data_IF_503293061622
#
_entry.id   IF_503293061622
#
_cell.length_a   1.000
_cell.length_b   1.000
_cell.length_c   1.000
_cell.angle_alpha   90.00
_cell.angle_beta   90.00
_cell.angle_gamma   90.00
#
_symmetry.space_group_name_H-M   'P 1'
#
loop_
_entity.id
_entity.type
_entity.pdbx_description
1 polymer ?
#
# COMPACT_ATOMS: atom_id res chain seq x y z
N UNK A 1 4.30 5.17 18.56
CA UNK A 1 2.88 4.79 17.24
C UNK A 1 1.85 5.79 16.79
N UNK A 2 1.38 6.55 18.05
CA UNK A 2 0.52 7.96 17.52
C UNK A 2 1.11 8.89 17.51
N UNK A 3 2.32 9.36 17.10
CA UNK A 3 2.96 10.40 16.52
C UNK A 3 3.16 10.31 14.94
N UNK A 4 3.59 8.61 14.55
CA UNK A 4 3.64 8.68 13.12
C UNK A 4 2.33 8.64 12.50
N UNK A 5 1.19 8.45 13.45
CA UNK A 5 -0.13 8.71 12.25
C UNK A 5 -1.14 10.07 12.18
N UNK A 6 0.06 10.68 13.17
CA UNK A 6 -0.47 12.28 13.72
C UNK A 6 0.72 12.87 12.62
N UNK A 7 1.71 12.57 12.33
CA UNK A 7 2.34 12.89 11.39
C UNK A 7 1.88 12.87 9.92
N UNK A 8 1.65 11.42 9.59
CA UNK A 8 0.93 11.06 8.56
C UNK A 8 -0.66 11.72 7.87
N UNK A 9 -1.01 12.24 9.19
CA UNK A 9 -2.24 13.11 8.84
C UNK A 9 -2.15 14.26 8.32
N UNK A 10 -1.01 14.77 8.90
CA UNK A 10 -0.77 16.50 8.67
C UNK A 10 0.18 16.35 7.20
N UNK A 11 0.79 15.55 6.85
CA UNK A 11 1.45 15.23 5.73
C UNK A 11 0.73 15.06 4.64
N UNK A 12 -0.77 14.49 5.16
CA UNK A 12 -1.38 14.01 3.83
C UNK A 12 -2.49 15.29 3.57
N UNK A 13 -2.66 16.03 4.41
CA UNK A 13 -3.98 16.99 4.07
C UNK A 13 -3.70 18.47 3.43
N UNK A 14 -2.51 18.69 4.09
CA UNK A 14 -1.47 20.25 3.28
C UNK A 14 -0.78 20.17 2.70
N UNK A 15 -0.32 19.19 1.89
CA UNK A 15 1.02 19.42 1.10
C UNK A 15 0.17 18.61 -0.15
N UNK A 16 -0.02 19.63 -1.13
CA UNK A 16 -0.23 19.45 -2.61
C UNK A 16 0.64 19.33 -3.19
N UNK A 17 0.71 18.16 -4.04
CA UNK A 17 1.83 17.42 -4.83
C UNK A 17 3.18 18.51 -5.47
N UNK A 18 2.35 20.03 -5.61
CA UNK A 18 3.55 21.28 -6.22
C UNK A 18 4.25 21.47 -5.03
N UNK A 19 3.63 21.49 -4.00
CA UNK A 19 4.54 22.49 -2.93
C UNK A 19 5.69 20.98 -2.05
N UNK A 20 5.14 19.73 -2.27
CA UNK A 20 5.95 18.75 -1.89
C UNK A 20 7.92 18.53 -3.12
N UNK A 21 7.19 19.23 -4.40
CA UNK A 21 8.29 18.77 -5.02
C UNK A 21 9.23 20.34 -5.22
N UNK A 22 8.21 21.53 -4.84
CA UNK A 22 8.86 23.03 -4.57
C UNK A 22 9.88 23.09 -3.26
N UNK A 23 9.23 22.40 -2.52
CA UNK A 23 10.22 22.20 -1.41
C UNK A 23 11.29 21.27 -0.86
N UNK A 24 11.54 19.82 -2.14
CA UNK A 24 11.99 19.09 -2.59
C UNK A 24 13.51 19.73 -3.33
N UNK A 25 12.56 20.55 -4.22
CA UNK A 25 14.02 21.40 -5.12
C UNK A 25 14.84 22.37 -3.96
N UNK A 26 13.96 23.00 -3.46
CA UNK A 26 14.96 23.81 -2.43
C UNK A 26 15.69 23.44 -1.21
N UNK A 27 15.73 21.78 -0.57
CA UNK A 27 16.35 21.09 -0.27
C UNK A 27 17.40 20.82 -0.89
N UNK A 28 16.74 20.25 -1.94
CA UNK A 28 18.23 19.59 -2.38
C UNK A 28 18.85 20.73 -3.09
N UNK A 29 18.79 22.09 -3.57
CA UNK A 29 19.30 23.07 -3.61
C UNK A 29 19.87 23.90 -2.23
N UNK A 30 19.61 23.59 -1.83
CA UNK A 30 20.77 24.16 -0.46
C UNK A 30 21.72 22.88 0.17
N UNK A 31 21.47 21.71 -0.10
CA UNK A 31 21.74 20.38 0.48
C UNK A 31 23.36 20.43 -0.52
N UNK A 32 23.10 20.51 -1.73
CA UNK A 32 24.25 20.71 -2.93
C UNK A 32 24.82 22.17 -2.99
N UNK A 33 24.54 22.80 -2.19
CA UNK A 33 25.18 24.47 -2.20
C UNK A 33 26.34 23.93 -0.71
N UNK A 34 25.38 23.39 0.10
CA UNK A 34 26.16 23.60 1.44
C UNK A 34 27.49 22.17 1.26
N UNK A 35 26.71 21.27 0.50
CA UNK A 35 28.09 20.40 0.12
C UNK A 35 29.04 20.99 -0.86
N UNK A 36 28.96 21.49 -1.71
CA UNK A 36 30.02 22.38 -2.25
C UNK A 36 30.65 23.21 -1.43
N UNK A 37 30.06 24.01 -0.83
CA UNK A 37 30.76 24.82 0.49
C UNK A 37 32.12 23.97 1.35
N UNK A 38 31.13 23.29 1.95
CA UNK A 38 32.38 22.02 2.96
C UNK A 38 33.17 21.29 1.77
N UNK A 39 33.20 21.23 0.56
CA UNK A 39 34.41 20.62 -0.32
C UNK A 39 35.30 21.71 -0.73
N UNK A 40 34.85 23.02 -0.85
CA UNK A 40 35.78 23.78 -1.15
C UNK A 40 36.68 24.86 0.28
N UNK A 41 35.65 24.62 1.09
CA UNK A 41 36.48 25.06 2.59
C UNK A 41 35.89 24.35 3.59
N UNK A 42 36.63 23.27 3.95
CA UNK A 42 35.97 22.55 5.08
C UNK A 42 36.30 22.77 6.64
N UNK A 43 36.76 23.77 6.76
CA UNK A 43 36.99 23.91 8.66
C UNK A 43 36.81 24.87 8.54
N UNK A 44 35.87 26.24 7.48
CA UNK A 44 34.95 27.63 7.85
C UNK A 44 33.99 26.84 8.11
N UNK A 45 33.56 26.17 7.45
CA UNK A 45 32.04 25.70 6.86
C UNK A 45 31.39 24.53 7.65
N UNK A 46 31.91 24.00 8.70
CA UNK A 46 31.79 23.04 9.78
C UNK A 46 31.48 24.13 11.10
N UNK A 47 32.60 24.75 11.59
CA UNK A 47 32.31 25.53 12.38
C UNK A 47 30.96 26.90 12.29
N UNK A 48 30.87 27.44 11.04
CA UNK A 48 29.72 28.17 10.73
C UNK A 48 28.11 27.69 10.90
N UNK A 49 28.77 26.21 10.60
CA UNK A 49 27.11 25.97 10.42
C UNK A 49 27.19 25.42 12.02
N UNK A 50 27.78 24.67 12.58
CA UNK A 50 27.75 24.29 13.80
C UNK A 50 26.77 25.92 15.19
N UNK A 51 27.60 26.81 14.31
CA UNK A 51 27.83 28.24 15.48
C UNK A 51 25.59 28.65 15.03
N UNK A 52 25.95 28.52 13.84
CA UNK A 52 24.26 29.40 13.23
C UNK A 52 23.24 28.07 13.68
N UNK A 53 23.63 26.45 14.39
CA UNK A 53 22.18 25.60 14.62
C UNK A 53 23.02 25.53 16.00
N UNK A 54 23.75 25.82 16.86
CA UNK A 54 24.02 25.32 18.36
C UNK A 54 24.03 26.79 19.12
N UNK A 55 24.21 27.74 18.25
CA UNK A 55 24.38 29.36 18.54
C UNK A 55 25.06 29.75 19.45
N UNK A 56 26.84 29.44 19.00
CA UNK A 56 27.62 29.48 20.00
C UNK A 56 28.26 31.37 20.05
N UNK A 57 27.66 31.89 20.86
CA UNK A 57 28.21 33.02 21.83
C UNK A 57 29.94 33.23 21.49
N UNK A 58 30.46 33.74 20.25
CA UNK A 58 31.79 34.46 20.61
C UNK A 58 32.22 35.52 21.16
N UNK A 59 32.79 35.68 22.05
CA UNK A 59 33.18 36.64 22.94
C UNK A 59 34.20 37.29 21.41
N UNK A 60 34.04 38.26 21.32
CA UNK A 60 35.17 38.88 20.43
C UNK A 60 36.07 39.95 21.44
N UNK A 61 37.26 38.89 21.22
CA UNK A 61 38.69 39.40 21.22
C UNK A 61 39.14 40.01 19.89
N UNK A 62 38.83 41.12 19.23
CA UNK A 62 39.64 41.19 18.17
C UNK A 62 41.27 41.62 18.95
N UNK A 63 41.77 40.69 18.55
CA UNK A 63 43.50 40.60 18.41
C UNK A 63 43.88 41.32 17.30
N UNK A 64 44.22 42.81 16.90
CA UNK A 64 44.82 43.16 15.98
C UNK A 64 46.15 42.59 15.34
N UNK A 65 46.38 41.61 14.59
CA UNK A 65 47.51 40.99 14.74
C UNK A 65 48.10 42.52 13.74
N UNK A 66 49.49 42.51 14.59
CA UNK A 66 50.36 43.84 13.58
C UNK A 66 51.15 43.58 12.93
N UNK A 67 51.05 44.27 11.67
CA UNK A 67 52.16 43.86 10.31
C UNK A 67 53.48 43.27 10.67
N UNK A 68 54.08 43.70 11.96
CA UNK A 68 55.25 43.41 12.57
C UNK A 68 55.33 42.00 12.98
N UNK A 69 54.22 41.06 13.21
CA UNK A 69 54.11 40.26 13.55
C UNK A 69 54.46 39.18 12.63
N UNK A 70 53.66 39.69 10.96
CA UNK A 70 53.66 38.93 10.07
C UNK A 70 54.56 38.85 9.62
N UNK A 71 55.67 40.07 9.51
CA UNK A 71 57.03 39.73 8.96
C UNK A 71 57.85 39.09 9.99
N UNK A 72 57.81 38.89 11.43
CA UNK A 72 58.51 38.39 11.94
C UNK A 72 57.93 36.31 12.04
N UNK A 73 56.48 36.36 11.37
CA UNK A 73 56.39 35.02 10.60
C UNK A 73 56.48 34.37 9.63
N UNK A 74 57.29 35.01 8.40
CA UNK A 74 57.80 35.34 7.23
C UNK A 74 59.68 34.81 7.39
N UNK A 75 59.74 35.09 8.54
CA UNK A 75 61.63 34.92 8.66
C UNK A 75 61.77 33.69 9.51
N UNK A 76 60.74 33.21 9.68
CA UNK A 76 60.70 31.92 10.60
C UNK A 76 60.61 30.77 9.77
N UNK A 77 59.52 31.28 8.51
CA UNK A 77 59.69 30.11 7.79
C UNK A 77 60.85 30.32 6.31
N UNK A 78 61.27 31.18 6.39
CA UNK A 78 62.29 30.98 5.53
C UNK A 78 63.32 30.15 6.02
N UNK A 79 63.60 30.05 7.64
CA UNK A 79 65.11 29.43 7.90
C UNK A 79 64.50 28.21 8.25
N UNK A 80 62.94 27.66 7.82
CA UNK A 80 62.69 26.23 7.64
C UNK A 80 62.93 25.30 6.04
N UNK A 81 62.91 26.11 5.36
CA UNK A 81 63.10 26.14 4.11
C UNK A 81 64.86 25.60 3.55
N UNK A 82 66.21 26.10 4.56
CA UNK A 82 67.19 25.69 4.27
C UNK A 82 67.49 24.57 5.21
N UNK A 83 67.11 24.01 5.59
CA UNK A 83 67.24 22.73 6.72
C UNK A 83 66.02 21.91 5.62
N UNK A 84 67.25 21.04 5.21
CA UNK A 84 66.54 19.85 4.26
C UNK A 84 66.58 18.74 5.37
N UNK A 85 64.92 18.42 5.02
CA UNK A 85 64.37 17.83 6.20
C UNK A 85 64.97 16.19 5.84
N UNK A 86 65.53 15.80 6.94
CA UNK A 86 65.66 14.17 7.22
C UNK A 86 64.60 13.76 7.91
N UNK A 87 63.60 12.45 6.85
CA UNK A 87 62.69 12.22 7.36
C UNK A 87 63.32 11.30 8.55
N UNK A 88 62.23 11.58 9.89
CA UNK A 88 62.40 10.63 11.09
C UNK A 88 61.26 9.32 10.33
N UNK A 89 62.55 8.19 10.47
CA UNK A 89 61.59 6.89 10.39
C UNK A 89 60.56 6.47 11.13
N UNK A 90 60.48 6.82 12.35
CA UNK A 90 59.61 6.70 13.42
C UNK A 90 58.24 7.61 13.19
N UNK A 91 58.02 8.63 12.28
CA UNK A 91 56.95 8.99 12.20
C UNK A 91 55.53 8.31 12.01
N UNK A 92 55.09 8.35 13.09
CA UNK A 92 53.66 7.31 12.50
C UNK A 92 52.69 8.07 11.61
N UNK A 93 52.45 8.18 10.70
CA UNK A 93 50.87 9.05 9.98
C UNK A 93 49.50 8.89 10.56
N UNK A 94 49.74 9.55 11.83
CA UNK A 94 48.40 9.47 12.50
C UNK A 94 47.19 10.33 11.83
N UNK A 95 46.94 10.15 10.29
CA UNK A 95 46.15 10.48 9.77
C UNK A 95 44.38 10.09 9.71
N UNK A 96 44.40 8.64 10.63
CA UNK A 96 43.74 8.17 10.98
C UNK A 96 42.44 8.71 11.58
N UNK A 97 42.78 10.13 12.01
CA UNK A 97 41.60 10.67 13.03
C UNK A 97 40.54 12.35 12.33
N UNK A 98 41.84 12.57 10.89
CA UNK A 98 41.29 14.12 10.91
C UNK A 98 40.02 13.60 9.84
N UNK A 99 39.52 12.19 8.75
CA UNK A 99 38.51 11.89 8.50
C UNK A 99 37.59 11.48 9.19
N UNK A 100 37.21 11.42 10.35
CA UNK A 100 35.96 11.16 11.65
C UNK A 100 34.67 12.29 10.85
N UNK A 101 34.88 13.38 10.89
CA UNK A 101 33.81 14.47 10.84
C UNK A 101 33.46 14.31 9.46
N UNK A 102 34.06 13.84 8.08
CA UNK A 102 33.42 14.11 7.25
C UNK A 102 32.65 12.66 6.61
N UNK A 103 33.24 11.52 7.08
CA UNK A 103 32.39 10.34 7.44
C UNK A 103 31.17 10.28 8.13
N UNK A 104 30.92 10.57 9.11
CA UNK A 104 29.96 10.89 10.22
C UNK A 104 29.12 12.06 8.64
N UNK A 105 29.14 12.73 8.33
CA UNK A 105 28.47 13.29 7.92
C UNK A 105 27.51 12.64 6.28
N UNK A 106 28.51 12.34 5.63
CA UNK A 106 27.96 11.08 4.43
C UNK A 106 27.48 10.00 4.60
N UNK A 107 27.39 9.44 6.14
CA UNK A 107 26.73 8.78 7.03
C UNK A 107 25.35 9.05 6.81
N UNK A 108 25.40 10.29 7.52
CA UNK A 108 23.80 11.25 7.56
C UNK A 108 23.30 11.51 6.52
N UNK A 109 23.86 11.59 5.67
CA UNK A 109 23.25 12.03 4.23
C UNK A 109 22.61 10.88 3.73
N UNK A 110 23.20 9.92 3.57
CA UNK A 110 22.68 8.25 2.93
C UNK A 110 21.72 8.03 3.87
N UNK A 111 21.71 8.11 5.37
CA UNK A 111 20.18 7.81 6.16
C UNK A 111 19.21 8.53 5.49
N UNK A 112 19.31 10.04 5.03
CA UNK A 112 18.40 10.48 5.65
C UNK A 112 17.50 10.44 3.69
N UNK A 113 18.73 9.91 2.90
CA UNK A 113 18.33 9.38 1.72
C UNK A 113 17.75 8.44 1.60
N UNK A 114 17.95 7.21 2.45
CA UNK A 114 17.21 5.96 2.47
C UNK A 114 16.24 5.96 3.16
N UNK A 115 16.09 6.93 4.16
CA UNK A 115 14.70 6.86 4.94
C UNK A 115 13.69 7.71 4.21
N UNK A 116 14.07 8.57 3.11
CA UNK A 116 13.50 9.07 1.75
C UNK A 116 12.75 8.54 0.92
N UNK A 117 13.39 7.20 0.32
CA UNK A 117 13.21 6.09 -0.33
C UNK A 117 12.38 5.54 0.30
N UNK A 118 12.16 5.28 1.67
CA UNK A 118 11.20 4.76 1.95
C UNK A 118 9.93 5.14 2.07
N UNK A 119 9.77 6.07 2.31
CA UNK A 119 8.49 7.12 2.42
C UNK A 119 8.10 7.09 0.89
N UNK A 120 8.61 7.66 -0.32
CA UNK A 120 8.62 7.91 -1.52
C UNK A 120 7.60 6.47 -2.01
N UNK A 121 8.54 5.20 -1.49
CA UNK A 121 8.01 3.90 -2.01
C UNK A 121 6.53 3.38 -1.04
N UNK A 122 6.30 3.96 0.66
CA UNK A 122 5.20 4.13 1.11
C UNK A 122 4.01 4.79 0.52
N UNK A 123 4.01 6.14 0.01
CA UNK A 123 3.44 6.60 -0.87
C UNK A 123 2.72 6.20 -2.20
N UNK A 124 3.53 5.31 -3.24
CA UNK A 124 3.50 5.24 -3.85
C UNK A 124 3.17 3.66 -4.14
N UNK A 125 3.27 2.87 -3.06
CA UNK A 125 2.45 1.68 -3.08
C UNK A 125 0.86 1.79 -2.94
N UNK A 126 0.48 2.75 -1.62
CA UNK A 126 -0.78 3.73 -1.81
C UNK A 126 -1.84 3.90 -3.13
N UNK A 127 -0.79 4.03 -4.09
CA UNK A 127 -1.21 4.53 -5.36
C UNK A 127 -1.33 3.62 -6.13
N UNK A 128 -0.39 2.30 -6.29
CA UNK A 128 -0.27 1.49 -6.82
C UNK A 128 -1.77 0.56 -6.07
N UNK A 129 -1.88 0.26 -5.14
CA UNK A 129 -3.18 -0.28 -4.51
C UNK A 129 -4.71 0.01 -4.55
N UNK A 130 -4.35 1.66 -5.16
CA UNK A 130 -6.02 2.16 -5.80
C UNK A 130 -5.49 1.66 -7.09
N UNK A 131 -4.91 1.92 -7.44
CA UNK A 131 -4.84 1.89 -9.15
C UNK A 131 -5.20 -0.01 -9.64
N UNK A 132 -4.66 -0.84 -8.69
CA UNK A 132 -4.84 -2.25 -8.65
C UNK A 132 -6.38 -2.44 -8.28
N UNK A 133 -7.25 -1.80 -7.16
CA UNK A 133 -8.43 -1.86 -6.74
C UNK A 133 -9.29 -1.91 -7.64
N UNK A 134 -9.26 -0.39 -8.55
CA UNK A 134 -10.02 -0.15 -9.60
C UNK A 134 -9.85 -0.99 -10.95
N UNK A 135 -8.71 -1.33 -11.01
CA UNK A 135 -8.58 -2.10 -11.95
C UNK A 135 -9.33 -3.49 -11.95
N UNK A 136 -9.41 -4.38 -10.48
CA UNK A 136 -9.73 -5.61 -10.45
C UNK A 136 -11.19 -5.51 -10.48
N UNK A 137 -11.75 -4.07 -9.55
CA UNK A 137 -13.28 -3.67 -10.27
C UNK A 137 -13.78 -3.25 -11.74
N UNK A 138 -12.84 -2.65 -12.07
CA UNK A 138 -13.28 -2.70 -13.84
C UNK A 138 -13.50 -4.26 -13.98
N UNK A 139 -12.65 -5.06 -14.22
CA UNK A 139 -12.86 -6.37 -14.64
C UNK A 139 -13.71 -7.64 -13.90
N UNK A 140 -14.29 -7.17 -12.72
CA UNK A 140 -15.59 -7.72 -12.22
C UNK A 140 -16.51 -6.90 -13.01
N UNK A 141 -17.21 -5.84 -12.97
CA UNK A 141 -17.86 -5.29 -13.88
C UNK A 141 -18.01 -6.04 -15.05
N UNK A 142 -16.83 -5.87 -15.37
CA UNK A 142 -17.02 -5.85 -17.11
C UNK A 142 -17.33 -7.83 -17.66
N UNK A 143 -16.90 -8.54 -16.43
CA UNK A 143 -17.42 -9.65 -16.20
C UNK A 143 -18.85 -9.78 -15.61
N UNK A 144 -19.25 -9.39 -14.74
CA UNK A 144 -20.82 -9.29 -14.70
C UNK A 144 -21.74 -9.20 -15.58
N UNK A 145 -20.94 -8.28 -16.76
CA UNK A 145 -22.20 -7.60 -18.05
C UNK A 145 -21.93 -8.30 -18.88
N UNK A 146 -21.00 -9.50 -18.74
CA UNK A 146 -21.00 -10.71 -19.73
C UNK A 146 -22.31 -11.93 -20.08
N UNK A 147 -22.45 -11.92 -21.42
CA UNK A 147 -23.22 -12.57 -22.11
C UNK A 147 -23.83 -14.00 -21.12
N UNK A 148 -22.39 -14.72 -20.53
CA UNK A 148 -22.46 -15.65 -19.55
C UNK A 148 -22.96 -15.07 -18.69
N UNK A 149 -23.00 -14.59 -17.83
CA UNK A 149 -23.65 -14.19 -16.56
C UNK A 149 -24.66 -13.46 -16.82
N UNK A 150 -25.09 -12.67 -18.01
CA UNK A 150 -26.56 -11.91 -18.64
C UNK A 150 -27.70 -13.53 -18.37
N UNK A 151 -26.98 -14.54 -19.40
CA UNK A 151 -27.90 -16.00 -19.17
C UNK A 151 -27.92 -16.57 -17.71
N UNK A 152 -26.98 -16.19 -16.88
CA UNK A 152 -27.32 -17.05 -15.39
C UNK A 152 -28.63 -16.13 -14.92
N UNK A 153 -28.41 -14.61 -14.92
CA UNK A 153 -29.28 -14.12 -14.39
C UNK A 153 -30.73 -14.20 -14.51
N UNK A 154 -30.76 -14.09 -15.95
CA UNK A 154 -32.06 -14.18 -16.79
C UNK A 154 -32.77 -15.88 -16.09
N UNK A 155 -32.02 -16.75 -15.91
CA UNK A 155 -32.78 -18.21 -15.61
C UNK A 155 -32.94 -18.08 -14.40
N UNK A 156 -31.85 -17.04 -13.17
CA UNK A 156 -32.82 -17.23 -11.94
C UNK A 156 -33.69 -16.16 -11.70
N UNK A 157 -33.75 -15.30 -12.39
CA UNK A 157 -34.83 -14.37 -12.53
C UNK A 157 -36.08 -14.63 -13.02
N UNK A 158 -36.03 -15.59 -14.07
CA UNK A 158 -37.32 -16.85 -14.77
C UNK A 158 -37.65 -17.73 -13.34
N UNK A 159 -36.94 -18.16 -12.05
CA UNK A 159 -37.41 -19.08 -11.33
C UNK A 159 -37.69 -18.28 -9.87
N UNK A 160 -37.58 -16.78 -10.26
CA UNK A 160 -38.06 -16.18 -8.86
C UNK A 160 -39.51 -15.83 -9.20
N UNK A 161 -39.77 -14.98 -10.76
CA UNK A 161 -40.64 -14.73 -11.32
C UNK A 161 -42.13 -15.93 -11.38
N UNK A 162 -41.52 -17.09 -11.64
CA UNK A 162 -42.59 -18.01 -11.42
C UNK A 162 -43.69 -18.00 -10.07
N UNK A 163 -45.16 -17.99 -10.39
CA UNK A 163 -45.71 -17.21 -9.72
C UNK A 163 -45.92 -17.56 -8.10
N UNK A 164 -45.14 -17.09 -6.85
CA UNK A 164 -45.45 -17.46 -5.57
C UNK A 164 -46.90 -17.84 -5.34
N UNK A 165 -46.95 -18.62 -4.39
CA UNK A 165 -47.89 -19.22 -3.58
C UNK A 165 -48.69 -18.37 -2.85
N UNK A 166 -50.01 -18.11 -2.71
CA UNK A 166 -50.65 -17.28 -1.29
C UNK A 166 -49.87 -17.65 0.00
N UNK A 167 -49.72 -16.42 0.24
CA UNK A 167 -48.95 -16.81 1.94
C UNK A 167 -47.61 -17.71 1.66
N UNK A 168 -46.35 -17.61 0.63
CA UNK A 168 -45.19 -18.30 0.89
C UNK A 168 -44.38 -17.65 1.58
N UNK A 169 -43.33 -17.83 2.18
CA UNK A 169 -42.41 -17.31 3.44
C UNK A 169 -41.16 -17.25 2.50
N UNK A 170 -40.12 -16.35 2.24
CA UNK A 170 -39.21 -16.34 1.83
C UNK A 170 -38.46 -17.49 1.94
N UNK A 171 -38.61 -18.27 3.25
CA UNK A 171 -37.56 -19.76 3.15
C UNK A 171 -37.98 -20.68 2.51
N UNK A 172 -39.53 -20.58 2.52
CA UNK A 172 -40.38 -21.64 1.29
C UNK A 172 -39.57 -21.08 -0.28
N UNK A 173 -40.00 -19.49 -0.73
CA UNK A 173 -39.21 -19.69 -1.94
C UNK A 173 -37.88 -19.36 -2.21
N UNK A 174 -36.79 -19.50 -1.06
CA UNK A 174 -35.45 -19.85 -2.16
C UNK A 174 -34.95 -20.92 -1.61
N UNK A 175 -35.71 -21.75 -0.95
CA UNK A 175 -35.98 -23.16 -1.03
C UNK A 175 -36.39 -23.80 -2.36
N UNK A 176 -37.39 -23.18 -2.86
CA UNK A 176 -38.39 -23.83 -4.16
C UNK A 176 -37.55 -23.20 -5.28
N UNK A 177 -36.62 -22.54 -5.09
CA UNK A 177 -35.56 -21.93 -6.47
C UNK A 177 -34.30 -22.78 -6.72
N UNK A 178 -33.63 -23.37 -4.72
CA UNK A 178 -32.68 -23.81 -5.02
C UNK A 178 -33.39 -25.34 -5.54
N UNK A 179 -34.55 -25.77 -5.11
CA UNK A 179 -34.68 -27.15 -5.87
C UNK A 179 -34.70 -27.33 -7.37
N UNK A 180 -35.22 -26.21 -8.27
CA UNK A 180 -34.74 -25.62 -9.22
C UNK A 180 -33.94 -25.75 -9.39
N UNK A 181 -32.73 -25.41 -8.98
CA UNK A 181 -31.33 -25.27 -9.75
C UNK A 181 -31.10 -26.26 -9.00
N UNK A 182 -31.10 -27.45 -8.77
CA UNK A 182 -30.76 -29.15 -8.44
C UNK A 182 -31.36 -29.54 -9.67
N UNK A 183 -32.64 -29.42 -10.23
CA UNK A 183 -33.36 -30.13 -10.92
C UNK A 183 -32.69 -29.83 -12.51
N UNK A 184 -32.09 -28.18 -12.77
CA UNK A 184 -31.03 -27.79 -13.79
C UNK A 184 -30.23 -28.72 -13.89
N UNK A 185 -29.55 -28.71 -12.50
CA UNK A 185 -28.03 -29.78 -12.81
C UNK A 185 -28.28 -31.32 -12.95
N UNK A 186 -29.45 -31.87 -12.67
CA UNK A 186 -30.05 -32.77 -12.89
C UNK A 186 -30.27 -33.73 -13.86
N UNK A 187 -30.78 -32.95 -14.80
CA UNK A 187 -31.62 -33.07 -15.90
C UNK A 187 -30.58 -32.92 -17.06
N UNK A 188 -30.60 -34.08 -17.84
CA UNK A 188 -30.12 -34.03 -19.20
C UNK A 188 -30.91 -33.61 -20.40
N UNK A 189 -30.70 -32.37 -20.99
CA UNK A 189 -31.54 -31.81 -22.11
C UNK A 189 -31.42 -29.60 -21.02
N UNK A 190 -30.53 -29.64 -20.26
CA UNK A 190 -30.43 -28.21 -19.76
C UNK A 190 -29.24 -27.80 -19.15
N UNK A 191 -28.44 -28.34 -20.42
CA UNK A 191 -26.76 -28.56 -19.70
C UNK A 191 -26.47 -26.81 -19.96
N UNK A 192 -26.96 -25.66 -21.03
CA UNK A 192 -26.92 -24.45 -21.28
C UNK A 192 -26.89 -23.98 -19.84
N UNK A 193 -28.38 -24.10 -19.48
CA UNK A 193 -28.52 -23.68 -18.13
C UNK A 193 -27.39 -23.92 -17.14
N UNK A 194 -26.99 -25.30 -16.79
CA UNK A 194 -26.65 -25.59 -15.91
C UNK A 194 -25.07 -24.85 -15.88
N UNK A 195 -24.39 -24.94 -17.13
CA UNK A 195 -22.87 -24.44 -17.53
C UNK A 195 -23.40 -22.84 -17.08
N UNK A 196 -24.15 -22.18 -17.49
CA UNK A 196 -24.64 -20.67 -17.07
C UNK A 196 -24.64 -20.84 -15.71
N UNK A 197 -25.36 -21.50 -14.56
CA UNK A 197 -25.25 -21.25 -13.23
C UNK A 197 -24.00 -21.17 -12.56
N UNK A 198 -23.13 -22.26 -13.59
CA UNK A 198 -21.82 -23.05 -13.20
C UNK A 198 -20.75 -21.64 -13.33
N UNK A 199 -20.97 -20.78 -14.39
CA UNK A 199 -20.33 -19.68 -14.56
C UNK A 199 -20.28 -19.02 -13.03
N UNK A 200 -21.89 -18.86 -13.22
CA UNK A 200 -22.35 -17.10 -12.09
C UNK A 200 -21.55 -18.09 -10.54
N UNK A 201 -21.84 -19.09 -10.01
CA UNK A 201 -21.10 -19.37 -8.68
C UNK A 201 -19.30 -19.05 -8.98
N UNK A 202 -18.84 -19.59 -9.82
CA UNK A 202 -17.54 -19.53 -10.05
C UNK A 202 -16.95 -17.71 -10.28
N UNK A 203 -17.84 -16.60 -10.59
CA UNK A 203 -18.14 -15.30 -10.51
C UNK A 203 -18.00 -14.94 -9.15
N UNK A 204 -18.73 -15.65 -8.14
CA UNK A 204 -19.31 -15.24 -6.99
C UNK A 204 -18.04 -15.91 -6.11
N UNK A 205 -17.64 -16.88 -6.40
CA UNK A 205 -16.34 -17.11 -5.86
C UNK A 205 -15.16 -16.31 -5.85
N UNK A 206 -14.79 -15.63 -7.19
CA UNK A 206 -13.92 -14.77 -7.61
C UNK A 206 -14.43 -13.72 -6.93
N UNK A 207 -15.20 -13.02 -6.83
CA UNK A 207 -15.90 -11.92 -5.79
C UNK A 207 -15.58 -11.89 -4.41
N UNK A 208 -15.82 -13.24 -3.99
CA UNK A 208 -15.27 -13.81 -2.39
C UNK A 208 -13.33 -13.85 -2.51
N UNK A 209 -13.02 -14.09 -3.38
CA UNK A 209 -11.66 -14.71 -2.88
C UNK A 209 -10.57 -13.15 -3.40
N UNK A 210 -11.51 -12.09 -4.50
CA UNK A 210 -10.54 -11.23 -4.61
C UNK A 210 -11.32 -9.86 -2.93
N UNK A 211 -12.22 -10.08 -2.45
CA UNK A 211 -12.57 -9.17 -1.21
C UNK A 211 -12.17 -10.15 0.14
N UNK A 212 -11.81 -10.99 0.09
CA UNK A 212 -11.15 -11.83 0.98
C UNK A 212 -9.38 -11.18 1.32
N UNK A 213 -9.29 -11.53 0.10
CA UNK A 213 -7.47 -10.91 -0.24
C UNK A 213 -7.72 -9.49 -0.02
N UNK A 214 -8.37 -8.65 0.30
CA UNK A 214 -8.48 -6.82 0.11
C UNK A 214 -8.11 -6.33 -1.52
N UNK A 215 -8.41 -7.12 -2.24
CA UNK A 215 -8.29 -6.24 -3.56
C UNK A 215 -9.58 -5.59 -4.12
N UNK A 216 -10.34 -5.82 -3.65
CA UNK A 216 -12.07 -4.91 -3.60
C UNK A 216 -12.50 -4.56 -2.42
N UNK A 217 -12.73 -3.56 -2.00
CA UNK A 217 -13.81 -3.05 -0.99
C UNK A 217 -15.51 -3.75 -0.80
N UNK A 218 -15.86 -4.33 0.02
CA UNK A 218 -17.16 -4.31 0.56
C UNK A 218 -18.02 -3.56 -0.49
N UNK A 219 -17.77 -1.89 -0.52
CA UNK A 219 -18.66 -1.25 -0.72
C UNK A 219 -18.80 -1.18 -2.72
N UNK A 220 -17.69 -1.65 -3.09
CA UNK A 220 -17.57 -2.05 -4.73
C UNK A 220 -18.43 -3.45 -4.94
N UNK A 221 -18.27 -4.01 -4.12
CA UNK A 221 -19.12 -5.62 -4.03
C UNK A 221 -20.12 -5.21 -4.25
N UNK A 222 -20.69 -4.81 -2.72
CA UNK A 222 -22.26 -4.69 -2.60
C UNK A 222 -22.89 -3.30 -3.49
N UNK A 223 -22.29 -2.34 -4.07
CA UNK A 223 -22.86 -1.79 -5.41
C UNK A 223 -22.90 -2.82 -7.02
N UNK A 224 -21.75 -3.98 -6.82
CA UNK A 224 -22.22 -4.15 -8.15
C UNK A 224 -23.26 -5.41 -8.03
N UNK A 225 -23.22 -5.99 -6.89
CA UNK A 225 -24.14 -7.58 -6.92
C UNK A 225 -25.36 -7.16 -6.26
N UNK A 226 -25.41 -6.03 -5.38
CA UNK A 226 -26.96 -5.13 -4.53
C UNK A 226 -26.73 -6.11 -3.48
N UNK A 227 -27.78 -6.19 -2.87
CA UNK A 227 -28.05 -6.71 -1.56
C UNK A 227 -28.50 -8.53 -1.86
N UNK A 228 -28.32 -8.67 -3.07
CA UNK A 228 -28.56 -10.28 -3.44
C UNK A 228 -27.61 -11.08 -3.08
N UNK A 229 -26.32 -10.56 -2.44
CA UNK A 229 -25.09 -11.79 -2.53
C UNK A 229 -25.52 -13.07 -1.52
N UNK A 230 -26.41 -12.76 -0.14
CA UNK A 230 -26.72 -13.43 0.76
C UNK A 230 -27.85 -14.04 -0.05
N UNK A 231 -29.04 -13.22 -1.13
CA UNK A 231 -29.68 -14.51 -1.06
C UNK A 231 -28.94 -15.61 -2.38
N UNK A 232 -28.26 -15.43 -3.09
CA UNK A 232 -28.07 -15.89 -4.10
C UNK A 232 -26.94 -17.08 -3.50
N UNK A 233 -26.37 -16.83 -2.28
CA UNK A 233 -25.53 -17.97 -1.56
C UNK A 233 -26.79 -18.74 -1.02
N UNK A 234 -27.82 -18.66 -0.27
CA UNK A 234 -28.89 -19.18 -0.10
C UNK A 234 -29.74 -20.45 -0.95
N UNK A 235 -29.88 -20.17 -2.37
CA UNK A 235 -30.41 -20.47 -3.34
C UNK A 235 -29.21 -21.37 -4.02
N UNK A 236 -28.30 -21.27 -3.78
CA UNK A 236 -27.16 -22.03 -4.27
C UNK A 236 -26.65 -23.49 -3.29
N UNK A 237 -27.02 -23.07 -2.10
CA UNK A 237 -26.44 -24.10 -0.86
C UNK A 237 -26.36 -25.37 -1.30
N UNK A 238 -28.10 -25.71 -1.98
CA UNK A 238 -28.15 -27.30 -1.79
C UNK A 238 -26.77 -27.96 -2.88
N UNK A 239 -27.04 -26.81 -4.28
CA UNK A 239 -25.98 -27.64 -5.09
C UNK A 239 -24.41 -27.63 -4.29
N UNK A 240 -23.80 -26.33 -3.66
CA UNK A 240 -22.65 -26.39 -2.88
C UNK A 240 -22.66 -27.18 -2.00
N UNK A 241 -23.60 -28.16 -1.38
CA UNK A 241 -23.29 -29.17 -0.09
C UNK A 241 -23.03 -30.39 -1.10
N UNK A 242 -24.12 -30.98 -2.03
CA UNK A 242 -24.18 -31.67 -2.88
C UNK A 242 -22.82 -31.95 -3.55
N UNK A 243 -22.40 -30.68 -4.59
CA UNK A 243 -20.97 -31.02 -4.88
C UNK A 243 -19.80 -31.49 -4.24
N UNK A 244 -19.66 -30.72 -2.79
CA UNK A 244 -18.61 -30.92 -1.61
C UNK A 244 -18.93 -32.58 -1.63
N UNK A 245 -19.58 -32.62 -1.06
CA UNK A 245 -20.07 -34.11 -0.85
C UNK A 245 -19.77 -35.36 -2.08
N UNK A 246 -19.78 -35.20 -3.32
CA UNK A 246 -19.38 -36.00 -4.43
C UNK A 246 -17.55 -35.74 -4.59
N UNK A 247 -17.12 -34.61 -4.65
CA UNK A 247 -16.01 -34.85 -4.37
C UNK A 247 -15.17 -35.34 -3.35
N UNK A 248 -15.38 -35.19 -2.02
CA UNK A 248 -14.83 -35.93 -0.95
C UNK A 248 -15.75 -37.27 -0.72
N UNK A 249 -15.88 -37.74 -1.45
CA UNK A 249 -16.55 -39.42 -1.67
C UNK A 249 -15.30 -40.02 -2.98
N UNK A 250 -14.61 -39.46 -3.91
CA UNK A 250 -13.42 -39.50 -4.61
C UNK A 250 -12.50 -39.70 -4.02
N UNK A 251 -11.48 -40.65 -3.68
CA UNK A 251 -10.38 -41.04 -2.97
C UNK A 251 -8.76 -40.23 -3.67
N UNK A 252 -9.58 -39.17 -3.35
CA UNK A 252 -8.57 -37.70 -4.03
C UNK A 252 -7.99 -37.35 -2.74
N UNK A 253 -6.31 -37.37 -2.62
CA UNK A 253 -5.34 -36.92 -1.60
C UNK A 253 -6.13 -35.36 -0.73
N UNK A 254 -6.84 -35.60 0.32
CA UNK A 254 -7.11 -34.53 1.48
C UNK A 254 -6.09 -33.12 1.31
N UNK A 255 -4.84 -33.22 0.70
CA UNK A 255 -4.14 -32.33 0.69
C UNK A 255 -4.24 -31.14 -0.31
N UNK A 256 -5.03 -30.85 -1.40
CA UNK A 256 -5.32 -29.55 -1.78
C UNK A 256 -6.73 -28.97 -1.37
N UNK A 257 -6.53 -28.54 0.26
CA UNK A 257 -7.44 -28.23 0.89
C UNK A 257 -8.45 -26.88 0.94
N UNK A 258 -8.76 -26.54 -0.24
CA UNK A 258 -9.40 -25.85 -0.82
C UNK A 258 -11.11 -26.27 -0.43
N UNK A 259 -12.06 -26.05 0.18
CA UNK A 259 -13.42 -26.28 -0.23
C UNK A 259 -13.80 -25.56 -1.44
N UNK A 260 -14.60 -26.02 -2.41
CA UNK A 260 -15.26 -24.98 -3.65
C UNK A 260 -15.97 -24.73 -3.03
N UNK A 261 -16.52 -23.10 -3.05
CA UNK A 261 -16.70 -22.06 -3.27
C UNK A 261 -16.72 -21.37 -1.65
N UNK A 262 -16.04 -21.88 -0.85
CA UNK A 262 -15.73 -21.18 0.00
C UNK A 262 -15.53 -19.80 0.77
N UNK A 263 -15.06 -19.10 -0.27
CA UNK A 263 -15.29 -17.50 -0.67
C UNK A 263 -16.00 -17.04 -0.88
N UNK A 264 -17.05 -17.36 -1.68
CA UNK A 264 -18.46 -16.93 -1.53
C UNK A 264 -19.32 -17.17 -0.37
N UNK A 265 -19.01 -18.47 -0.07
CA UNK A 265 -20.02 -18.61 1.48
C UNK A 265 -19.08 -17.47 2.68
N UNK A 266 -17.99 -16.93 2.59
CA UNK A 266 -17.61 -16.19 3.56
C UNK A 266 -17.79 -14.87 3.61
N UNK A 267 -18.52 -14.43 1.98
CA UNK A 267 -18.85 -13.19 1.55
C UNK A 267 -20.17 -13.14 1.66
N UNK A 268 -21.20 -14.38 1.55
CA UNK A 268 -21.95 -14.15 1.93
C UNK A 268 -22.64 -14.34 3.58
N UNK A 269 -22.10 -14.87 4.43
CA UNK A 269 -21.86 -14.52 5.98
C UNK A 269 -21.69 -13.33 6.42
N UNK A 270 -20.82 -12.95 5.52
CA UNK A 270 -20.33 -11.18 6.56
C UNK A 270 -21.74 -10.30 5.67
N UNK A 271 -22.57 -10.48 4.29
CA UNK A 271 -22.72 -9.56 4.30
C UNK A 271 -23.93 -9.33 5.13
N UNK A 272 -24.81 -10.81 5.61
CA UNK A 272 -25.63 -11.16 6.35
C UNK A 272 -25.75 -10.41 7.77
N UNK A 273 -24.18 -10.84 8.34
CA UNK A 273 -23.67 -9.84 9.89
C UNK A 273 -23.76 -8.64 9.61
N UNK A 274 -23.77 -7.73 8.34
CA UNK A 274 -23.85 -6.36 8.34
C UNK A 274 -24.84 -6.05 8.26
N UNK A 275 -26.35 -6.61 7.09
CA UNK A 275 -27.80 -6.54 6.81
C UNK A 275 -27.95 -5.75 8.34
N UNK A 276 -27.85 -6.94 9.79
CA UNK A 276 -27.92 -6.87 10.89
C UNK A 276 -27.43 -5.19 11.94
N UNK A 277 -26.91 -4.88 11.00
CA UNK A 277 -26.24 -3.78 12.07
C UNK A 277 -26.31 -2.40 10.77
N UNK A 278 -27.11 -1.34 11.59
CA UNK A 278 -27.14 0.26 10.86
C UNK A 278 -25.45 0.70 10.29
N UNK A 279 -25.72 0.43 8.84
CA UNK A 279 -24.42 0.66 7.72
C UNK A 279 -23.78 2.54 8.35
N UNK A 280 -23.35 2.45 8.99
CA UNK A 280 -23.22 3.83 9.33
C UNK A 280 -21.67 4.31 8.49
N UNK A 281 -20.81 3.51 8.02
CA UNK A 281 -19.08 3.22 8.10
C UNK A 281 -19.19 3.22 6.55
N UNK A 282 -19.67 2.94 5.61
CA UNK A 282 -19.82 3.63 4.16
C UNK A 282 -19.46 5.13 3.44
N UNK A 283 -19.79 5.60 4.36
CA UNK A 283 -19.47 7.21 3.93
C UNK A 283 -18.45 7.86 4.82
N UNK A 284 -17.20 6.78 4.93
CA UNK A 284 -16.46 7.41 5.74
C UNK A 284 -15.15 6.94 4.80
N UNK A 285 -15.91 6.49 3.42
CA UNK A 285 -14.41 6.29 2.57
C UNK A 285 -15.21 6.77 1.25
N UNK A 286 -15.68 7.13 0.99
CA UNK A 286 -16.40 8.03 -0.52
C UNK A 286 -16.02 9.70 -0.53
N UNK A 287 -16.09 10.60 0.65
CA UNK A 287 -15.98 11.73 0.59
C UNK A 287 -14.36 12.36 1.15
N UNK A 288 -13.44 11.53 1.11
CA UNK A 288 -12.59 12.30 1.19
C UNK A 288 -11.56 12.35 0.07
N UNK A 289 -11.78 13.06 -1.00
CA UNK A 289 -11.27 13.47 -2.29
C UNK A 289 -10.55 14.63 -2.01
#
# INVERSE_FOLDING_TARGET
MQFLKDLGRCIKDEWNRRTMIWWFVIIFAITALLSTCLVYNPRYSLEALTCTVFGCKHDQSEERVTMHECQKAQKTVKKCEEKKCQVDPNYQDNKGDENYPLNSFYYWLTGLGTLWLVVVAYIKIGEINRDNEAHFFLQLDERWISEELERAKIVLREFELEKPQPNESESDRIHNISEKIMEVFNNQGKEKEAVSLINFLDFMETVGFLYKHGYVKYCYVDALCGESIAFYYKVFEGYIVEFRKRRDTGHRNKSLSVEPYCCFERLAKEVERREGRCISDCERGCDDA
#
